data_IF_361288374153
#
_entry.id   IF_361288374153
#
_cell.length_a   1.000
_cell.length_b   1.000
_cell.length_c   1.000
_cell.angle_alpha   90.00
_cell.angle_beta   90.00
_cell.angle_gamma   90.00
#
_symmetry.space_group_name_H-M   'P 1'
#
loop_
_entity.id
_entity.type
_entity.pdbx_description
1 polymer ?
#
# COMPACT_ATOMS: atom_id res chain seq x y z
N UNK A 1 -60.96 -10.01 -54.52
CA UNK A 1 -61.32 -11.44 -54.79
C UNK A 1 -60.11 -12.47 -53.47
N UNK A 2 -60.21 -12.64 -52.01
CA UNK A 2 -59.28 -13.31 -51.18
C UNK A 2 -57.95 -13.00 -50.91
N UNK A 3 -57.86 -12.27 -50.16
CA UNK A 3 -56.85 -12.11 -48.96
C UNK A 3 -56.31 -13.17 -48.07
N UNK A 4 -55.21 -13.74 -48.31
CA UNK A 4 -54.22 -14.52 -46.98
C UNK A 4 -53.34 -13.70 -46.78
N UNK A 5 -53.12 -13.35 -45.33
CA UNK A 5 -52.24 -12.59 -44.79
C UNK A 5 -51.54 -14.07 -43.84
N UNK A 6 -50.27 -14.23 -43.91
CA UNK A 6 -49.97 -15.32 -43.56
C UNK A 6 -48.61 -14.63 -41.90
N UNK A 7 -49.02 -14.84 -40.97
CA UNK A 7 -48.63 -14.37 -39.58
C UNK A 7 -47.17 -15.14 -39.33
N UNK A 8 -45.83 -14.20 -39.29
CA UNK A 8 -44.81 -14.88 -39.05
C UNK A 8 -44.79 -14.85 -37.20
N UNK A 9 -44.39 -15.66 -36.67
CA UNK A 9 -44.09 -15.02 -35.07
C UNK A 9 -43.11 -14.46 -35.17
N UNK A 10 -42.68 -13.42 -34.40
CA UNK A 10 -41.35 -13.01 -33.88
C UNK A 10 -41.02 -13.79 -32.72
N UNK A 11 -39.56 -14.28 -33.19
CA UNK A 11 -38.62 -14.76 -31.93
C UNK A 11 -37.64 -13.70 -31.69
N UNK A 12 -37.82 -12.78 -30.96
CA UNK A 12 -37.26 -12.23 -30.51
C UNK A 12 -36.26 -12.88 -29.30
N UNK A 13 -35.09 -13.35 -29.64
CA UNK A 13 -33.72 -13.54 -28.73
C UNK A 13 -33.51 -12.41 -27.82
N UNK A 14 -33.97 -12.09 -27.12
CA UNK A 14 -33.24 -11.46 -26.21
C UNK A 14 -32.04 -12.09 -25.83
N UNK A 15 -30.78 -11.52 -26.12
CA UNK A 15 -29.59 -11.96 -25.85
C UNK A 15 -29.17 -11.05 -25.14
N UNK A 16 -29.37 -11.49 -23.81
CA UNK A 16 -29.05 -10.45 -22.63
C UNK A 16 -27.60 -10.19 -23.03
N UNK A 17 -27.06 -8.90 -23.46
CA UNK A 17 -25.66 -8.88 -23.11
C UNK A 17 -25.13 -8.76 -21.86
N UNK A 18 -24.82 -9.57 -20.63
CA UNK A 18 -23.97 -9.53 -19.51
C UNK A 18 -23.07 -8.66 -19.73
N UNK A 19 -22.36 -7.51 -20.01
CA UNK A 19 -21.39 -7.34 -20.01
C UNK A 19 -20.33 -8.28 -19.10
N UNK A 20 -19.17 -8.13 -19.82
CA UNK A 20 -18.35 -9.10 -19.12
C UNK A 20 -17.76 -8.42 -18.39
N UNK A 21 -18.60 -8.64 -16.85
CA UNK A 21 -17.41 -8.08 -16.19
C UNK A 21 -16.14 -8.97 -15.75
N UNK A 22 -15.39 -8.84 -16.47
CA UNK A 22 -13.99 -9.64 -16.24
C UNK A 22 -13.57 -9.01 -14.59
N UNK A 23 -14.18 -10.12 -13.89
CA UNK A 23 -14.30 -9.94 -12.25
C UNK A 23 -12.47 -10.04 -12.17
N UNK A 24 -11.64 -9.03 -11.37
CA UNK A 24 -10.10 -9.03 -10.90
C UNK A 24 -9.99 -9.79 -9.66
N UNK A 25 -10.42 -11.48 -9.92
CA UNK A 25 -10.77 -12.31 -8.64
C UNK A 25 -9.06 -12.86 -9.05
N UNK A 26 -8.50 -12.74 -7.54
CA UNK A 26 -7.81 -13.31 -7.73
C UNK A 26 -7.17 -14.58 -7.89
N UNK A 27 -6.20 -14.72 -8.82
CA UNK A 27 -5.67 -16.12 -9.46
C UNK A 27 -5.88 -17.22 -8.09
N UNK A 28 -5.43 -18.42 -8.49
CA UNK A 28 -4.88 -19.42 -7.38
C UNK A 28 -3.97 -19.56 -6.84
N UNK A 29 -3.03 -18.84 -7.92
CA UNK A 29 -1.46 -18.82 -7.36
C UNK A 29 -1.35 -17.48 -6.58
N UNK A 30 -1.61 -16.11 -6.76
CA UNK A 30 -1.84 -15.11 -6.37
C UNK A 30 -2.55 -15.40 -4.81
N UNK A 31 -3.45 -16.08 -4.90
CA UNK A 31 -4.29 -16.29 -3.55
C UNK A 31 -3.01 -17.31 -2.46
N UNK A 32 -2.79 -18.67 -3.50
CA UNK A 32 -1.58 -18.99 -2.44
C UNK A 32 -0.51 -18.14 -1.83
N UNK A 33 0.70 -17.55 -2.46
CA UNK A 33 0.91 -16.54 -2.78
C UNK A 33 0.77 -15.57 -1.10
N UNK A 34 -0.31 -15.06 -1.52
CA UNK A 34 -0.83 -14.29 -0.37
C UNK A 34 -1.39 -14.90 0.56
N UNK A 35 -1.86 -16.08 0.85
CA UNK A 35 -1.88 -16.93 2.53
C UNK A 35 -0.92 -17.43 3.10
N UNK A 36 0.62 -17.92 2.15
CA UNK A 36 1.88 -18.06 2.68
C UNK A 36 2.53 -16.38 3.15
N UNK A 37 2.24 -15.30 3.09
CA UNK A 37 2.48 -13.96 2.73
C UNK A 37 1.76 -13.75 4.39
N UNK A 38 0.47 -13.72 4.59
CA UNK A 38 -0.03 -13.55 5.73
C UNK A 38 0.43 -13.94 6.65
N UNK A 39 0.14 -15.62 6.63
CA UNK A 39 0.87 -16.20 7.76
C UNK A 39 2.34 -16.24 8.45
N UNK A 40 3.46 -15.90 7.05
CA UNK A 40 4.60 -15.62 7.80
C UNK A 40 4.81 -14.27 8.20
N UNK A 41 3.84 -12.97 7.62
CA UNK A 41 4.23 -12.23 8.41
C UNK A 41 3.25 -11.48 10.28
N UNK A 42 2.17 -13.03 9.72
CA UNK A 42 2.06 -13.04 11.46
C UNK A 42 2.89 -13.82 12.41
N UNK A 43 3.28 -14.57 11.73
CA UNK A 43 4.48 -15.70 12.71
C UNK A 43 5.84 -14.64 12.87
N UNK A 44 6.37 -13.50 11.81
CA UNK A 44 7.23 -12.92 12.35
C UNK A 44 7.00 -11.70 13.14
N UNK A 45 5.74 -10.87 13.05
CA UNK A 45 5.62 -10.28 14.17
C UNK A 45 5.52 -10.93 15.48
N UNK A 46 4.98 -11.56 15.70
CA UNK A 46 4.66 -12.67 17.40
C UNK A 46 6.39 -13.35 17.37
N UNK A 47 7.26 -13.56 16.54
CA UNK A 47 8.57 -13.49 16.86
C UNK A 47 8.88 -12.23 17.47
N UNK A 48 9.11 -11.45 16.90
CA UNK A 48 9.27 -10.41 17.37
C UNK A 48 8.83 -10.01 18.49
N UNK A 49 7.65 -9.26 18.89
CA UNK A 49 6.75 -9.48 20.17
C UNK A 49 7.47 -10.58 21.08
N UNK A 50 7.80 -11.82 20.79
CA UNK A 50 8.27 -12.20 21.79
C UNK A 50 9.84 -12.12 21.99
N UNK A 51 10.34 -11.65 21.45
CA UNK A 51 11.66 -11.69 21.76
C UNK A 51 12.09 -10.06 22.06
N UNK A 52 11.56 -8.89 22.10
CA UNK A 52 11.30 -7.46 22.18
C UNK A 52 10.51 -6.91 22.70
N UNK A 53 9.44 -7.58 23.51
CA UNK A 53 8.45 -6.69 24.17
C UNK A 53 8.92 -6.60 25.32
N UNK A 54 9.60 -6.75 26.38
CA UNK A 54 10.19 -6.22 27.61
C UNK A 54 11.12 -4.76 27.19
N UNK A 55 11.94 -4.66 26.38
CA UNK A 55 12.68 -3.60 25.94
C UNK A 55 11.51 -2.92 25.21
N UNK A 56 11.11 -3.20 24.22
CA UNK A 56 10.67 -2.14 22.99
C UNK A 56 9.47 -1.59 23.95
N UNK A 57 8.32 -2.20 24.93
CA UNK A 57 7.49 -1.08 25.31
C UNK A 57 7.28 -0.22 26.39
N UNK A 58 8.48 -0.99 26.99
CA UNK A 58 8.84 0.87 28.06
C UNK A 58 9.33 1.96 27.34
N UNK A 59 10.14 1.79 26.31
CA UNK A 59 10.75 2.93 25.27
C UNK A 59 9.26 3.48 24.73
N UNK A 60 8.56 2.79 24.07
CA UNK A 60 7.15 3.04 23.42
C UNK A 60 6.41 4.05 24.40
N UNK A 61 6.01 3.89 25.34
CA UNK A 61 5.44 4.51 26.56
C UNK A 61 6.12 5.40 26.98
N UNK A 62 7.32 5.50 27.40
CA UNK A 62 8.23 6.51 27.63
C UNK A 62 8.36 7.89 26.10
N UNK A 63 8.69 7.34 25.24
CA UNK A 63 8.61 7.78 23.85
C UNK A 63 7.09 8.66 23.72
N UNK A 64 5.72 8.40 24.02
CA UNK A 64 4.42 8.69 23.94
C UNK A 64 4.11 9.87 25.33
N UNK A 65 4.74 9.94 26.71
CA UNK A 65 4.35 10.34 27.48
C UNK A 65 4.46 11.62 27.21
N UNK A 66 4.92 12.55 27.02
CA UNK A 66 4.48 13.97 26.19
C UNK A 66 3.13 14.27 25.82
N UNK A 67 2.77 13.62 24.51
CA UNK A 67 2.01 13.45 23.73
C UNK A 67 0.56 13.26 24.11
N UNK A 68 1.04 11.79 24.63
CA UNK A 68 -0.49 10.74 24.82
C UNK A 68 -0.10 10.19 26.52
N UNK A 69 -0.35 10.56 27.88
CA UNK A 69 -0.09 10.06 28.54
C UNK A 69 -0.67 9.08 29.64
N UNK A 70 -1.93 8.97 28.47
CA UNK A 70 -2.90 7.97 29.08
C UNK A 70 -2.50 7.26 28.03
N UNK A 71 -1.56 6.80 27.84
CA UNK A 71 -1.49 5.63 26.73
C UNK A 71 -1.07 4.45 26.62
N UNK A 72 -1.90 3.25 26.32
CA UNK A 72 -1.15 1.87 27.20
C UNK A 72 -0.74 1.07 25.80
N UNK A 73 0.62 1.01 26.16
CA UNK A 73 1.25 0.18 24.76
C UNK A 73 0.52 -1.66 25.13
N UNK A 74 -0.88 -1.76 24.20
CA UNK A 74 -0.72 -3.65 24.23
C UNK A 74 -0.12 -4.28 23.70
N UNK A 75 0.33 -3.89 22.24
CA UNK A 75 1.27 -4.31 21.46
C UNK A 75 2.43 -3.68 21.02
N UNK A 76 3.77 -4.00 20.44
CA UNK A 76 4.75 -3.57 20.18
C UNK A 76 4.62 -3.38 18.66
N UNK A 77 4.84 -4.58 18.37
CA UNK A 77 4.72 -5.11 16.95
C UNK A 77 3.60 -5.77 16.80
N UNK A 78 2.74 -4.88 15.47
CA UNK A 78 1.13 -5.29 15.23
C UNK A 78 1.32 -5.80 14.01
N UNK A 79 0.67 -7.12 14.25
CA UNK A 79 0.19 -7.69 12.68
C UNK A 79 -0.81 -7.38 12.42
N UNK A 80 -1.28 -6.89 11.27
CA UNK A 80 -2.30 -6.53 10.58
C UNK A 80 -3.46 -6.95 10.40
N UNK A 81 -4.19 -7.29 11.33
CA UNK A 81 -5.88 -8.63 11.52
C UNK A 81 -6.32 -8.31 9.98
N UNK A 82 -6.56 -7.25 9.16
CA UNK A 82 -7.66 -6.96 8.34
C UNK A 82 -7.24 -7.75 6.96
N UNK A 83 -5.52 -8.58 7.17
CA UNK A 83 -5.43 -9.56 6.47
C UNK A 83 -5.81 -10.92 6.52
N UNK A 84 -6.42 -11.22 7.58
CA UNK A 84 -7.30 -11.96 8.04
C UNK A 84 -8.64 -11.89 7.08
N UNK A 85 -9.34 -11.03 6.69
CA UNK A 85 -10.84 -10.85 6.32
C UNK A 85 -10.52 -10.80 4.97
N UNK A 86 -9.38 -10.93 4.06
CA UNK A 86 -9.49 -10.89 2.75
C UNK A 86 -9.61 -12.67 2.37
N UNK A 87 -10.76 -12.78 1.40
CA UNK A 87 -10.75 -14.02 0.48
C UNK A 87 -10.10 -14.36 -0.69
N UNK A 88 -10.39 -15.21 -1.49
CA UNK A 88 -9.84 -15.92 -2.72
C UNK A 88 -10.73 -15.17 -3.83
N UNK A 89 -12.05 -14.40 -3.80
CA UNK A 89 -12.91 -13.80 -4.13
C UNK A 89 -12.65 -12.65 -4.08
N UNK A 90 -12.04 -11.95 -3.28
CA UNK A 90 -11.55 -10.42 -2.89
C UNK A 90 -10.95 -9.95 -4.25
N UNK A 91 -11.27 -8.68 -4.42
CA UNK A 91 -10.64 -8.11 -6.15
C UNK A 91 -9.26 -7.22 -5.82
N UNK A 92 -8.86 -7.41 -5.34
CA UNK A 92 -7.13 -6.23 -5.16
C UNK A 92 -6.91 -5.49 -6.01
N UNK A 93 -7.40 -4.15 -6.00
CA UNK A 93 -6.98 -2.95 -6.49
C UNK A 93 -6.04 -2.26 -6.16
N UNK A 94 -5.40 -2.18 -5.02
CA UNK A 94 -4.46 -1.44 -4.05
C UNK A 94 -4.35 -1.85 -3.44
N UNK A 95 -2.88 -1.93 -3.27
CA UNK A 95 -1.81 -2.07 -2.00
C UNK A 95 -1.24 -0.18 -1.77
N UNK A 96 -1.89 -0.43 -0.17
CA UNK A 96 -1.29 0.83 0.41
C UNK A 96 -0.06 1.15 1.30
N UNK A 97 0.63 1.64 1.62
CA UNK A 97 1.94 1.55 2.56
C UNK A 97 1.99 2.30 3.75
N UNK A 98 1.40 2.51 4.69
CA UNK A 98 1.29 3.17 5.89
C UNK A 98 2.85 3.62 6.18
N UNK A 99 3.44 4.18 7.08
CA UNK A 99 4.50 4.45 7.66
C UNK A 99 4.62 3.65 9.23
N UNK A 100 4.23 3.58 10.02
CA UNK A 100 3.78 2.52 11.48
C UNK A 100 3.07 2.56 12.13
N UNK A 101 2.44 1.17 12.48
CA UNK A 101 1.27 1.49 13.45
C UNK A 101 0.95 2.75 14.06
N UNK A 102 -0.24 3.04 14.28
CA UNK A 102 -0.34 4.45 15.15
C UNK A 102 -1.45 3.51 16.64
N UNK A 103 -1.57 4.92 17.23
CA UNK A 103 -1.74 4.89 18.92
C UNK A 103 -3.21 3.44 18.71
N UNK A 104 -4.14 3.91 18.37
CA UNK A 104 -5.11 2.98 17.98
C UNK A 104 -5.39 1.80 17.27
N UNK A 105 -4.01 1.28 16.23
CA UNK A 105 -3.77 0.04 15.71
C UNK A 105 -3.17 -0.76 16.18
N UNK A 106 -2.45 -0.48 17.48
CA UNK A 106 -1.96 -1.75 17.91
C UNK A 106 -2.48 -2.04 19.89
N UNK A 107 -4.19 -1.88 19.80
CA UNK A 107 -4.85 -2.57 20.54
C UNK A 107 -5.08 -2.87 20.09
N UNK A 108 -5.53 -4.18 21.25
CA UNK A 108 -5.91 -6.16 21.13
C UNK A 108 -7.21 -5.88 20.39
N UNK A 109 -8.33 -4.85 20.45
CA UNK A 109 -9.45 -4.77 20.04
C UNK A 109 -9.43 -4.50 18.42
N UNK A 110 -8.05 -3.77 18.06
CA UNK A 110 -8.17 -3.64 16.84
C UNK A 110 -7.23 -4.18 16.18
N UNK A 111 -5.96 -4.37 15.72
CA UNK A 111 -4.58 -4.62 15.62
C UNK A 111 -5.19 -4.81 13.54
N UNK A 112 -5.50 -3.45 13.80
CA UNK A 112 -6.21 -3.25 12.24
C UNK A 112 -4.79 -2.05 11.70
N UNK A 113 -4.50 -1.49 10.32
CA UNK A 113 -3.98 -0.98 9.75
C UNK A 113 -4.57 0.42 9.66
N UNK A 114 -4.13 1.78 9.27
CA UNK A 114 -5.59 2.49 9.04
C UNK A 114 -6.87 3.25 9.89
N UNK A 115 -7.19 2.58 10.81
CA UNK A 115 -8.85 2.64 11.61
C UNK A 115 -8.15 3.93 12.38
N UNK A 116 -7.27 4.53 12.70
CA UNK A 116 -7.08 5.75 13.58
C UNK A 116 -7.48 7.04 12.13
N UNK A 117 -7.47 7.92 12.68
CA UNK A 117 -7.84 9.44 11.79
C UNK A 117 -7.39 9.38 10.11
N UNK A 118 -6.52 8.81 10.09
CA UNK A 118 -5.65 9.17 8.99
C UNK A 118 -6.58 7.99 7.93
N UNK A 119 -6.81 6.97 8.67
CA UNK A 119 -7.79 5.87 7.66
C UNK A 119 -9.14 6.55 7.69
N UNK A 120 -9.55 6.99 8.66
CA UNK A 120 -11.26 7.48 8.20
C UNK A 120 -11.10 8.52 6.87
N UNK A 121 -9.75 9.81 6.80
CA UNK A 121 -9.57 10.38 5.84
C UNK A 121 -9.68 9.72 4.58
N UNK A 122 -8.40 8.73 4.54
CA UNK A 122 -8.55 7.72 3.30
C UNK A 122 -9.68 7.06 3.01
N UNK A 123 -10.34 6.36 3.47
CA UNK A 123 -11.96 5.95 3.45
C UNK A 123 -12.71 7.19 3.00
N UNK A 124 -12.87 7.93 3.55
CA UNK A 124 -13.46 9.28 2.79
C UNK A 124 -13.40 9.53 1.77
N UNK A 125 -12.09 10.02 1.10
CA UNK A 125 -11.67 10.11 0.19
C UNK A 125 -12.16 9.41 -1.03
N UNK A 126 -11.94 7.91 -0.95
CA UNK A 126 -12.17 6.81 -2.07
C UNK A 126 -13.91 6.86 -2.00
N UNK A 127 -14.61 7.05 -0.72
CA UNK A 127 -16.18 6.89 -0.60
C UNK A 127 -16.12 8.22 -1.39
N UNK A 128 -15.90 9.43 -1.36
CA UNK A 128 -16.42 10.94 -2.56
C UNK A 128 -15.96 9.99 -3.91
N UNK A 129 -15.09 9.42 -4.43
CA UNK A 129 -14.27 9.72 -5.80
C UNK A 129 -14.81 8.13 -6.28
N UNK A 130 -16.15 7.44 -6.47
CA UNK A 130 -16.25 6.02 -6.40
C UNK A 130 -15.77 5.75 -7.72
N UNK A 131 -15.49 7.10 -9.08
CA UNK A 131 -14.82 7.20 -10.16
C UNK A 131 -13.50 6.19 -10.25
N UNK A 132 -12.94 6.18 -9.01
CA UNK A 132 -11.68 5.49 -9.21
C UNK A 132 -11.71 3.89 -9.21
N UNK A 133 -12.95 3.70 -8.95
CA UNK A 133 -13.55 1.79 -8.54
C UNK A 133 -12.68 1.19 -7.36
N UNK A 134 -12.75 1.83 -6.48
CA UNK A 134 -11.96 1.27 -4.97
C UNK A 134 -12.83 1.62 -4.02
N UNK A 135 -13.14 0.46 -3.17
CA UNK A 135 -14.08 0.05 -1.62
C UNK A 135 -12.37 0.22 -1.19
N UNK A 136 -11.97 0.93 -0.68
CA UNK A 136 -10.78 1.41 0.38
C UNK A 136 -11.16 0.24 1.25
N UNK A 137 -11.99 -0.51 1.93
CA UNK A 137 -11.51 -1.33 2.72
C UNK A 137 -11.70 -3.07 2.32
N UNK A 138 -12.31 -3.20 1.11
CA UNK A 138 -12.99 -4.03 0.20
C UNK A 138 -11.50 -4.71 -0.79
N UNK A 139 -10.99 -3.48 -1.19
CA UNK A 139 -10.39 -3.46 -2.47
C UNK A 139 -8.90 -3.62 -2.13
N UNK A 140 -8.73 -3.03 -1.12
CA UNK A 140 -6.89 -2.40 -0.44
C UNK A 140 -6.51 -3.41 -0.12
N UNK A 141 -5.28 -3.71 0.09
CA UNK A 141 -4.29 -4.21 1.40
C UNK A 141 -3.76 -3.19 1.77
N UNK A 142 -3.95 -3.29 3.07
CA UNK A 142 -3.15 -2.09 3.65
C UNK A 142 -1.54 -2.36 4.64
N UNK A 143 -0.62 -2.40 4.31
CA UNK A 143 0.55 -2.23 5.08
C UNK A 143 1.51 -1.40 5.43
N UNK A 144 2.29 -1.71 6.01
CA UNK A 144 3.31 -0.37 6.99
C UNK A 144 5.01 -0.72 6.09
N UNK A 145 5.84 0.50 6.69
CA UNK A 145 6.98 0.16 6.43
C UNK A 145 7.45 -0.73 7.30
N UNK A 146 7.12 -0.41 8.63
CA UNK A 146 7.36 -1.23 9.84
C UNK A 146 6.14 -1.99 10.59
N UNK A 147 5.83 -3.15 11.26
CA UNK A 147 5.47 -3.52 12.09
C UNK A 147 5.30 -3.23 13.46
N UNK A 148 6.86 -2.25 14.01
CA UNK A 148 6.72 -2.12 15.09
C UNK A 148 5.74 -0.67 15.15
N UNK A 149 5.06 -0.55 16.64
CA UNK A 149 4.51 0.37 16.51
C UNK A 149 4.90 1.74 17.98
N UNK A 150 4.40 3.36 17.05
CA UNK A 150 4.49 4.30 18.06
C UNK A 150 3.15 5.13 17.96
N UNK A 151 3.13 5.76 19.18
CA UNK A 151 1.69 6.82 18.92
C UNK A 151 1.79 7.80 17.68
N UNK A 152 2.97 8.19 17.88
CA UNK A 152 3.20 9.12 16.16
C UNK A 152 4.44 8.37 15.72
N UNK A 153 4.57 8.42 14.06
CA UNK A 153 5.96 8.24 13.82
C UNK A 153 7.09 8.54 13.91
N UNK A 154 6.93 10.33 14.30
CA UNK A 154 8.14 10.89 14.87
C UNK A 154 8.76 10.14 16.33
N UNK A 155 8.12 9.65 17.00
CA UNK A 155 8.67 8.56 18.08
C UNK A 155 9.35 7.43 18.09
N UNK A 156 9.48 6.97 16.33
CA UNK A 156 10.30 6.03 16.17
C UNK A 156 11.97 6.72 16.24
N UNK A 157 12.39 7.64 16.08
CA UNK A 157 13.39 8.72 16.45
C UNK A 157 13.95 8.62 17.96
N UNK A 158 12.92 8.55 18.72
CA UNK A 158 13.23 8.16 20.39
C UNK A 158 13.64 6.94 20.10
N UNK A 159 12.84 5.71 19.77
CA UNK A 159 13.28 4.09 20.20
C UNK A 159 14.60 4.34 19.52
N UNK A 160 15.20 4.84 18.28
CA UNK A 160 16.50 4.74 17.61
C UNK A 160 17.52 5.31 18.34
N UNK A 161 16.78 6.29 19.50
CA UNK A 161 18.30 7.18 20.14
C UNK A 161 18.42 6.51 21.57
N UNK A 162 17.32 6.47 21.92
CA UNK A 162 17.47 5.65 23.56
C UNK A 162 17.03 4.06 23.41
N UNK A 163 17.29 3.51 22.77
CA UNK A 163 16.84 1.70 22.30
C UNK A 163 18.29 1.46 22.32
N UNK A 164 18.34 0.09 23.02
CA UNK A 164 19.50 -0.23 22.47
C UNK A 164 19.89 -1.25 20.80
N UNK A 165 21.23 -1.17 20.74
CA UNK A 165 21.55 -1.80 19.23
C UNK A 165 20.42 -2.95 18.75
N UNK A 166 20.12 -3.23 19.41
CA UNK A 166 18.91 -4.99 18.75
C UNK A 166 17.27 -3.80 18.63
N UNK A 167 17.29 -2.65 19.18
CA UNK A 167 16.14 -2.14 19.12
C UNK A 167 16.03 -1.37 17.82
N UNK A 168 17.07 -0.57 17.48
CA UNK A 168 17.50 -0.38 15.90
C UNK A 168 17.81 -1.14 15.31
N UNK A 169 18.09 -2.26 15.24
CA UNK A 169 18.14 -3.52 14.50
C UNK A 169 16.78 -4.17 14.15
N UNK A 170 16.00 -4.40 15.30
CA UNK A 170 14.50 -4.51 14.97
C UNK A 170 13.80 -3.77 13.89
N UNK A 171 14.21 -2.15 14.38
CA UNK A 171 13.15 -1.32 13.26
C UNK A 171 13.67 -1.37 11.44
N UNK A 172 15.39 -1.61 11.73
CA UNK A 172 15.99 -1.85 10.57
C UNK A 172 15.52 -2.91 9.71
N UNK A 173 15.61 -4.02 10.03
CA UNK A 173 15.32 -5.47 9.80
C UNK A 173 13.58 -5.48 9.69
N UNK A 174 12.89 -5.35 9.98
CA UNK A 174 11.71 -5.19 9.93
C UNK A 174 11.23 -4.19 8.61
N UNK A 175 12.20 -3.25 8.83
CA UNK A 175 11.44 -2.43 7.24
C UNK A 175 12.23 -2.80 5.86
N UNK A 176 13.13 -3.81 6.08
CA UNK A 176 13.98 -4.20 4.76
C UNK A 176 13.44 -5.65 4.79
N UNK A 177 12.33 -6.48 5.70
CA UNK A 177 11.45 -7.44 5.05
C UNK A 177 10.15 -7.31 4.83
N UNK A 178 9.47 -5.91 5.27
CA UNK A 178 8.49 -5.30 4.81
C UNK A 178 8.41 -4.80 3.41
N UNK A 179 9.48 -3.97 3.20
CA UNK A 179 9.95 -3.36 1.67
C UNK A 179 10.16 -5.20 1.11
N UNK A 180 10.85 -6.23 1.19
CA UNK A 180 10.55 -7.46 0.46
C UNK A 180 9.48 -8.05 0.12
N UNK A 181 8.49 -8.42 1.27
CA UNK A 181 7.39 -8.96 1.17
C UNK A 181 6.67 -8.11 0.31
N UNK A 182 6.53 -6.88 0.76
CA UNK A 182 5.64 -5.34 -0.22
C UNK A 182 5.87 -5.77 -1.41
N UNK A 183 6.97 -5.65 -2.31
CA UNK A 183 7.45 -5.79 -3.51
C UNK A 183 6.79 -7.16 -4.12
N UNK A 184 7.55 -8.40 -3.37
CA UNK A 184 6.58 -9.84 -4.26
C UNK A 184 5.53 -10.03 -4.13
N UNK A 185 4.71 -9.51 -2.93
CA UNK A 185 3.25 -9.25 -2.76
C UNK A 185 2.87 -8.60 -4.34
N UNK A 186 3.34 -7.51 -4.65
CA UNK A 186 2.79 -6.50 -5.66
C UNK A 186 2.85 -7.11 -7.00
N UNK A 187 4.09 -7.67 -7.21
CA UNK A 187 4.59 -8.27 -8.67
C UNK A 187 3.85 -9.76 -8.64
N UNK A 188 3.25 -10.98 -8.14
CA UNK A 188 2.32 -11.47 -7.62
C UNK A 188 0.92 -10.65 -8.29
N UNK A 189 0.37 -9.92 -7.66
CA UNK A 189 -1.13 -9.30 -7.72
C UNK A 189 -0.55 -8.45 -9.42
N UNK A 190 0.44 -8.54 -9.31
CA UNK A 190 0.30 -7.66 -11.43
C UNK A 190 0.03 -8.74 -12.35
N UNK A 191 0.52 -10.01 -11.94
CA UNK A 191 0.83 -10.94 -12.61
C UNK A 191 -0.44 -11.52 -13.80
N UNK A 192 -0.63 -12.06 -14.49
CA UNK A 192 -1.78 -12.47 -15.22
C UNK A 192 -2.90 -11.40 -15.52
N UNK A 193 -2.77 -9.76 -15.49
CA UNK A 193 -3.70 -9.18 -16.72
C UNK A 193 -2.55 -8.86 -17.43
N UNK A 194 -3.81 -9.07 -18.37
CA UNK A 194 -3.31 -8.31 -20.07
C UNK A 194 -3.04 -7.19 -19.82
N UNK A 195 -1.90 -6.55 -19.46
CA UNK A 195 -2.07 -5.63 -19.22
C UNK A 195 -1.79 -4.21 -20.28
N UNK A 196 -2.19 -4.56 -21.71
CA UNK A 196 -2.36 -3.64 -22.43
C UNK A 196 -4.11 -3.73 -22.71
N UNK A 197 -5.08 -4.53 -22.41
CA UNK A 197 -6.59 -4.82 -22.52
C UNK A 197 -7.22 -4.34 -21.70
N UNK A 198 -6.19 -4.10 -20.05
CA UNK A 198 -6.65 -4.00 -18.76
C UNK A 198 -6.29 -2.23 -18.19
N UNK A 199 -6.16 -1.75 -18.81
CA UNK A 199 -5.72 -0.37 -17.99
C UNK A 199 -4.93 -0.50 -16.83
N UNK A 200 -5.04 -1.24 -15.96
CA UNK A 200 -4.22 -1.34 -14.59
C UNK A 200 -4.20 -2.15 -14.19
N UNK A 201 -2.77 -2.38 -13.64
CA UNK A 201 -2.28 -4.02 -12.39
C UNK A 201 -2.86 -3.35 -10.75
N UNK A 202 -2.48 -4.16 -9.87
CA UNK A 202 -2.74 -3.63 -8.90
C UNK A 202 -2.03 -2.17 -8.53
N UNK A 203 -2.03 -1.05 -8.16
CA UNK A 203 -0.95 -0.59 -7.77
C UNK A 203 -0.63 -0.57 -6.52
N UNK A 204 0.60 0.45 -6.12
CA UNK A 204 1.35 0.29 -4.75
C UNK A 204 1.51 1.98 -4.53
N UNK A 205 0.49 2.32 -3.51
CA UNK A 205 0.61 3.54 -3.29
C UNK A 205 1.77 3.76 -1.54
N UNK A 206 2.63 4.17 -1.93
CA UNK A 206 3.41 4.61 -0.95
C UNK A 206 3.65 5.98 -0.15
N UNK A 207 2.64 5.85 1.10
CA UNK A 207 1.96 7.12 1.55
C UNK A 207 3.27 7.90 2.69
N UNK A 208 3.34 9.10 2.87
CA UNK A 208 4.32 9.67 4.06
C UNK A 208 5.63 10.07 3.03
N UNK A 209 5.35 10.29 1.90
CA UNK A 209 6.24 10.75 1.18
C UNK A 209 8.15 11.76 1.94
N UNK A 210 7.45 12.59 2.64
CA UNK A 210 8.31 12.91 3.66
C UNK A 210 9.30 12.50 4.59
N UNK A 211 9.03 11.37 4.91
CA UNK A 211 9.51 10.34 5.23
C UNK A 211 10.62 8.92 4.87
N UNK A 212 10.28 9.10 3.55
CA UNK A 212 11.21 8.65 2.18
C UNK A 212 12.44 9.23 1.94
N UNK A 213 12.84 10.73 2.15
CA UNK A 213 13.38 11.57 1.96
C UNK A 213 14.72 12.26 2.94
N UNK A 214 15.70 12.64 2.85
CA UNK A 214 16.42 13.47 3.36
C UNK A 214 16.93 12.64 4.45
N UNK A 215 16.89 12.97 5.45
CA UNK A 215 16.91 12.22 7.25
C UNK A 215 15.67 11.79 7.54
N UNK A 216 14.78 10.73 6.54
CA UNK A 216 13.57 9.90 6.52
C UNK A 216 13.93 9.13 7.70
N UNK A 217 13.14 8.60 8.36
CA UNK A 217 12.77 6.97 8.85
C UNK A 217 12.86 5.91 8.26
N UNK A 218 12.70 6.41 6.69
CA UNK A 218 12.23 4.84 6.22
C UNK A 218 12.86 4.88 5.00
N UNK A 219 14.59 5.53 4.62
CA UNK A 219 15.13 5.54 3.71
C UNK A 219 15.66 3.70 3.49
N UNK A 220 15.75 3.29 4.39
CA UNK A 220 15.83 1.66 4.46
C UNK A 220 14.87 0.75 3.43
N UNK A 221 13.67 1.27 4.33
CA UNK A 221 12.34 0.24 3.37
C UNK A 221 12.36 0.90 1.41
N UNK A 222 13.01 2.52 1.20
CA UNK A 222 12.52 2.75 0.17
C UNK A 222 13.99 2.61 -0.24
N UNK A 223 14.68 1.85 -0.31
CA UNK A 223 15.95 1.48 -0.93
C UNK A 223 16.00 0.25 -1.31
N UNK A 224 15.39 -0.62 -0.58
CA UNK A 224 15.01 -1.94 -0.52
C UNK A 224 14.16 -2.15 -1.36
N UNK A 225 12.98 -1.46 -1.60
CA UNK A 225 11.80 -1.80 -2.16
C UNK A 225 11.98 -1.96 -3.73
N UNK A 226 13.35 0.04 -3.94
CA UNK A 226 13.77 0.25 -5.06
C UNK A 226 14.25 -0.74 -5.58
N UNK A 227 15.10 -2.12 -4.78
CA UNK A 227 16.17 -2.44 -5.30
C UNK A 227 15.29 -4.15 -5.77
N UNK A 228 14.04 -4.27 -5.18
CA UNK A 228 13.49 -5.62 -5.68
C UNK A 228 12.30 -5.61 -6.87
N UNK A 229 12.40 -4.39 -7.15
CA UNK A 229 11.78 -4.10 -8.55
C UNK A 229 12.98 -3.69 -9.85
N UNK A 230 14.40 -3.48 -9.51
CA UNK A 230 15.64 -3.71 -10.18
C UNK A 230 15.70 -5.08 -11.14
N UNK A 231 16.03 -5.26 -12.27
CA UNK A 231 16.02 -6.59 -13.51
C UNK A 231 17.94 -6.65 -12.94
N UNK A 232 17.74 -8.09 -12.79
CA UNK A 232 19.21 -8.63 -12.51
C UNK A 232 19.88 -9.32 -14.07
N UNK A 233 20.01 -7.97 -14.40
CA UNK A 233 21.33 -8.45 -15.71
C UNK A 233 22.43 -9.05 -15.56
N UNK A 234 22.28 -10.61 -15.85
CA UNK A 234 22.86 -11.26 -14.90
C UNK A 234 24.72 -11.43 -15.41
N UNK A 235 24.82 -10.48 -16.88
CA UNK A 235 25.91 -10.01 -17.05
C UNK A 235 26.25 -8.53 -16.92
N UNK A 236 26.95 -8.07 -16.10
CA UNK A 236 27.20 -6.69 -16.69
C UNK A 236 28.85 -6.34 -17.09
N UNK A 237 28.62 -5.94 -18.36
CA UNK A 237 30.31 -5.46 -18.67
C UNK A 237 30.48 -3.90 -17.75
N UNK A 238 31.24 -3.85 -17.16
CA UNK A 238 31.68 -2.75 -15.65
C UNK A 238 32.07 -1.21 -16.19
N UNK A 239 31.55 -1.09 -17.45
CA UNK A 239 31.87 0.37 -18.44
C UNK A 239 31.09 1.04 -18.23
N UNK A 240 29.94 1.61 -18.07
CA UNK A 240 28.96 2.56 -18.04
C UNK A 240 27.90 2.96 -17.27
N UNK A 241 27.92 3.55 -16.55
CA UNK A 241 26.70 4.44 -15.56
C UNK A 241 25.60 4.23 -16.20
N UNK A 242 24.97 2.90 -16.31
CA UNK A 242 23.44 2.83 -17.44
C UNK A 242 22.66 2.94 -16.27
N UNK A 243 21.59 3.90 -16.49
CA UNK A 243 20.16 4.29 -15.80
C UNK A 243 19.45 2.37 -15.16
N UNK A 244 19.49 2.39 -14.23
CA UNK A 244 19.11 1.02 -13.51
C UNK A 244 17.60 0.96 -14.36
N UNK A 245 17.49 -0.58 -14.90
CA UNK A 245 16.05 -0.45 -15.83
C UNK A 245 15.30 -1.66 -14.24
N UNK A 246 14.21 -1.05 -14.72
CA UNK A 246 13.18 -1.40 -13.73
C UNK A 246 12.24 -3.01 -14.29
N UNK A 247 11.60 -3.59 -13.21
CA UNK A 247 10.29 -4.20 -13.94
C UNK A 247 9.49 -3.44 -14.43
N UNK A 248 8.50 -4.20 -15.13
CA UNK A 248 6.98 -3.00 -15.74
C UNK A 248 6.32 -2.86 -14.27
N UNK A 249 6.12 -3.68 -13.33
CA UNK A 249 5.12 -3.57 -12.60
C UNK A 249 5.70 -2.31 -11.17
N UNK A 250 7.44 -1.56 -11.81
CA UNK A 250 7.88 -0.45 -11.10
C UNK A 250 6.62 0.75 -11.46
N UNK A 251 6.42 0.72 -12.71
CA UNK A 251 5.27 1.77 -12.98
C UNK A 251 4.01 1.97 -12.40
N UNK A 252 3.87 1.04 -11.21
CA UNK A 252 2.24 1.45 -10.84
C UNK A 252 2.99 1.25 -9.67
N UNK A 253 4.19 1.86 -8.82
CA UNK A 253 4.66 2.16 -7.73
C UNK A 253 4.41 3.40 -7.87
N UNK A 254 3.51 4.21 -7.01
CA UNK A 254 3.25 5.60 -6.92
C UNK A 254 3.76 6.19 -5.19
N UNK A 255 3.74 7.28 -5.42
CA UNK A 255 4.41 8.18 -3.57
C UNK A 255 3.45 8.98 -3.69
N UNK A 256 2.82 9.15 -2.44
CA UNK A 256 1.53 10.24 -1.78
C UNK A 256 2.59 11.12 -0.68
N UNK A 257 1.95 12.37 -0.61
CA UNK A 257 1.79 12.70 1.38
C UNK A 257 0.96 11.44 2.06
N UNK A 258 1.16 11.93 3.51
CA UNK A 258 -0.14 10.69 4.22
C UNK A 258 -1.06 11.70 4.14
N UNK A 259 -2.10 10.57 4.74
CA UNK A 259 -3.93 10.94 4.65
C UNK A 259 -3.71 11.61 5.75
N UNK A 260 -3.48 11.89 7.33
CA UNK A 260 -3.29 12.39 8.44
C UNK A 260 -3.16 14.25 7.91
N UNK A 261 -4.34 14.86 8.55
CA UNK A 261 -4.14 16.17 8.45
C UNK A 261 -4.48 16.53 6.76
N UNK A 262 -5.25 15.79 6.09
CA UNK A 262 -5.53 16.20 4.71
C UNK A 262 -4.65 15.87 4.00
N UNK A 263 -2.91 15.97 3.98
CA UNK A 263 -1.88 16.68 3.63
C UNK A 263 -2.06 15.81 1.95
N UNK A 264 -2.43 14.56 1.82
CA UNK A 264 -2.76 14.24 0.74
C UNK A 264 -3.27 14.90 -0.53
N UNK A 265 -4.80 15.69 0.04
CA UNK A 265 -5.75 16.31 -0.26
C UNK A 265 -4.81 17.61 -0.70
N UNK A 266 -4.36 18.02 -0.01
CA UNK A 266 -3.84 19.80 0.04
C UNK A 266 -2.33 19.67 -1.13
N UNK A 267 -1.67 18.82 -1.30
CA UNK A 267 -0.82 18.24 -1.80
C UNK A 267 -0.97 18.24 -3.41
N UNK A 268 -2.50 17.78 -3.62
CA UNK A 268 -3.16 16.92 -4.95
C UNK A 268 -3.20 18.62 -5.55
N UNK A 269 -3.70 19.38 -4.97
CA UNK A 269 -4.62 20.55 -4.87
C UNK A 269 -3.56 21.73 -5.14
N UNK A 270 -2.79 21.75 -4.37
CA UNK A 270 -1.28 22.58 -4.61
C UNK A 270 -0.58 22.04 -5.94
N UNK A 271 -0.78 20.99 -6.32
CA UNK A 271 0.06 20.80 -7.84
C UNK A 271 -0.52 21.31 -8.72
N UNK A 272 -1.90 21.16 -8.76
CA UNK A 272 -2.84 21.70 -9.51
C UNK A 272 -3.24 23.62 -9.76
N UNK A 273 -3.21 23.92 -8.43
CA UNK A 273 -2.90 25.43 -8.65
C UNK A 273 -1.68 25.99 -9.63
N UNK A 274 -0.67 24.98 -8.85
CA UNK A 274 0.64 25.76 -9.38
C UNK A 274 0.76 24.98 -11.35
N UNK A 275 -0.16 24.17 -11.75
CA UNK A 275 0.24 23.92 -12.93
C UNK A 275 0.96 22.66 -13.31
N UNK A 276 1.56 22.25 -12.15
CA UNK A 276 2.37 20.94 -12.01
C UNK A 276 1.61 19.81 -13.26
N UNK A 277 0.60 19.95 -12.49
CA UNK A 277 -0.80 18.25 -13.02
C UNK A 277 -1.74 19.53 -13.70
N UNK A 278 -2.04 18.94 -15.03
CA UNK A 278 -3.23 19.56 -15.48
C UNK A 278 -4.85 19.50 -15.43
N UNK A 279 -5.52 20.67 -15.48
CA UNK A 279 -7.12 20.34 -14.59
C UNK A 279 -7.86 19.68 -15.17
N UNK A 280 -7.66 19.89 -16.28
CA UNK A 280 -8.05 18.86 -17.52
C UNK A 280 -8.24 16.96 -17.35
N UNK A 281 -7.27 16.78 -16.93
CA UNK A 281 -6.95 15.91 -16.28
C UNK A 281 -8.81 14.72 -15.56
N UNK A 282 -8.79 13.54 -15.51
CA UNK A 282 -9.89 12.84 -15.10
C UNK A 282 -8.92 12.87 -13.54
N UNK A 283 -9.33 12.77 -12.46
CA UNK A 283 -9.43 12.49 -11.15
C UNK A 283 -8.28 11.19 -10.68
N UNK A 284 -8.73 10.18 -11.44
CA UNK A 284 -7.24 8.87 -12.07
C UNK A 284 -6.07 9.52 -12.66
N UNK A 285 -6.06 10.20 -13.64
CA UNK A 285 -4.75 10.78 -14.22
C UNK A 285 -4.25 11.60 -13.32
N UNK A 286 -5.17 12.34 -12.97
CA UNK A 286 -4.06 13.27 -11.69
C UNK A 286 -3.80 12.85 -10.60
N UNK A 287 -3.79 11.43 -10.16
CA UNK A 287 -3.29 10.77 -8.63
C UNK A 287 -2.23 9.75 -9.26
N UNK A 288 -2.50 9.26 -10.52
CA UNK A 288 -1.32 8.48 -11.44
C UNK A 288 -0.03 10.16 -11.76
N UNK A 289 -0.78 11.08 -11.99
CA UNK A 289 0.97 12.16 -12.74
C UNK A 289 1.61 12.57 -11.29
N UNK A 290 0.37 12.56 -10.30
CA UNK A 290 1.23 12.93 -8.88
C UNK A 290 2.06 11.95 -7.96
N UNK A 291 1.43 10.97 -7.98
CA UNK A 291 2.43 9.71 -7.77
C UNK A 291 3.63 9.36 -7.90
N UNK A 292 3.68 9.89 -9.46
CA UNK A 292 4.78 9.68 -10.73
C UNK A 292 5.77 10.56 -10.40
N UNK A 293 5.18 12.00 -9.99
CA UNK A 293 6.26 13.34 -9.61
C UNK A 293 7.29 12.54 -8.76
N UNK A 294 6.48 12.25 -7.72
CA UNK A 294 6.90 12.16 -6.31
C UNK A 294 7.91 10.84 -5.99
N UNK A 295 7.28 9.93 -7.05
CA UNK A 295 7.96 8.69 -7.00
C UNK A 295 9.64 9.93 -7.93
N UNK A 296 9.77 10.09 -8.64
CA UNK A 296 10.88 10.14 -9.22
C UNK A 296 11.47 11.64 -8.20
N UNK A 297 10.84 12.38 -7.69
CA UNK A 297 11.90 12.91 -6.66
C UNK A 297 11.86 11.79 -5.70
N UNK A 298 11.74 10.93 -4.92
CA UNK A 298 11.60 10.00 -3.77
C UNK A 298 12.80 9.09 -4.32
N UNK A 299 13.12 8.84 -5.75
CA UNK A 299 13.82 7.68 -6.08
C UNK A 299 14.84 8.03 -7.55
N UNK A 300 14.65 9.40 -7.68
CA UNK A 300 15.78 9.94 -8.78
C UNK A 300 15.62 9.26 -10.16
N UNK A 301 14.40 8.76 -10.62
CA UNK A 301 14.62 8.25 -11.52
C UNK A 301 12.75 7.32 -11.97
#
# INVERSE_FOLDING_TARGET
MFSRYGLFPAFYWAVGWRPFLWEFIVTKNQWSFFCHFRNDFRQQCDQWNARFAEILNPLQRTAALKDTPEYSVETGVVYNRSLDDVTEEAEIRLIVIGDNPGKDEQLHRNQRYLVGQAGKIAEGFFSRHPELGIDFRKNTIILNKTPVHTAKTAHLKYLLKNGNDEVGKLIKDSQLWMAEQTARLHQILCEGGNSQERGFGCQLWLVGYAELKGRGLFLQYRDKLADCYKKNDGMRNACCEEVPQFLPEWNQVMVYQHFSMNRFTIDLDECLKNGKISSQLSLKEKLAALGKIHRQEIFGF
#
